data_IF_522267893791
#
_entry.id   IF_522267893791
#
_cell.length_a   1.000
_cell.length_b   1.000
_cell.length_c   1.000
_cell.angle_alpha   90.00
_cell.angle_beta   90.00
_cell.angle_gamma   90.00
#
_symmetry.space_group_name_H-M   'P 1'
#
loop_
_entity.id
_entity.type
_entity.pdbx_description
1 polymer ?
#
# COMPACT_ATOMS: atom_id res chain seq x y z
N UNK A 1 -18.46 -0.64 21.03
CA UNK A 1 -16.68 -0.34 20.72
C UNK A 1 -16.28 -0.09 22.22
N UNK A 2 -15.49 -0.61 22.36
CA UNK A 2 -14.77 0.23 23.86
C UNK A 2 -14.41 1.14 23.80
N UNK A 3 -14.87 2.35 25.06
CA UNK A 3 -14.01 3.94 24.93
C UNK A 3 -12.99 3.36 25.31
N UNK A 4 -11.69 3.08 24.79
CA UNK A 4 -10.12 2.71 25.27
C UNK A 4 -9.69 4.27 25.42
N UNK A 5 -9.32 4.47 26.69
CA UNK A 5 -8.90 6.31 26.83
C UNK A 5 -7.65 5.75 27.45
N UNK A 6 -5.93 6.09 27.06
CA UNK A 6 -5.10 5.93 27.55
C UNK A 6 -4.29 7.58 27.51
N UNK A 7 -3.47 8.03 28.52
CA UNK A 7 -2.40 9.01 28.36
C UNK A 7 -1.79 8.55 27.43
N UNK A 8 -1.33 9.94 26.47
CA UNK A 8 -0.49 9.92 24.97
C UNK A 8 0.52 10.60 25.51
N UNK A 9 1.56 10.15 25.74
CA UNK A 9 2.87 10.96 26.31
C UNK A 9 3.52 11.69 24.84
N UNK A 10 3.26 11.34 23.76
CA UNK A 10 3.97 12.03 22.90
C UNK A 10 2.98 13.48 22.21
N UNK A 11 1.97 13.57 22.96
CA UNK A 11 0.68 14.31 23.04
C UNK A 11 0.47 14.96 24.26
N UNK A 12 1.23 14.74 25.04
CA UNK A 12 1.01 15.24 26.47
C UNK A 12 -0.57 14.90 26.97
N UNK A 13 -1.05 14.41 26.66
CA UNK A 13 -2.69 14.37 27.00
C UNK A 13 -3.22 13.17 26.79
N UNK A 14 -4.40 13.30 27.55
CA UNK A 14 -5.44 11.76 27.09
C UNK A 14 -5.92 11.83 25.87
N UNK A 15 -6.09 10.56 25.51
CA UNK A 15 -6.64 9.98 24.29
C UNK A 15 -7.96 9.05 23.87
N UNK A 16 -8.43 9.41 23.33
CA UNK A 16 -8.88 7.91 23.06
C UNK A 16 -8.33 7.44 21.57
N UNK A 17 -8.34 6.06 21.70
CA UNK A 17 -7.67 5.08 20.74
C UNK A 17 -8.33 5.39 19.62
N UNK A 18 -9.32 5.67 19.23
CA UNK A 18 -10.27 5.78 17.86
C UNK A 18 -9.79 7.03 17.31
N UNK A 19 -8.71 8.34 18.07
CA UNK A 19 -8.75 9.39 17.59
C UNK A 19 -6.79 8.86 16.70
N UNK A 20 -6.20 8.11 17.68
CA UNK A 20 -4.73 7.51 17.17
C UNK A 20 -4.67 7.71 15.27
N UNK A 21 -5.44 6.99 14.72
CA UNK A 21 -5.37 7.14 13.45
C UNK A 21 -5.39 8.77 12.34
N UNK A 22 -5.71 9.89 13.24
CA UNK A 22 -5.82 11.24 12.67
C UNK A 22 -4.98 12.04 13.15
N UNK A 23 -3.36 11.05 14.23
CA UNK A 23 -2.18 11.81 14.67
C UNK A 23 -1.28 11.85 13.30
N UNK A 24 -0.80 13.18 13.26
CA UNK A 24 0.22 13.25 12.06
C UNK A 24 1.55 12.11 12.44
N UNK A 25 1.63 11.62 13.92
CA UNK A 25 1.85 10.58 14.26
C UNK A 25 2.17 9.32 13.81
N UNK A 26 1.09 9.00 13.48
CA UNK A 26 0.43 7.82 12.99
C UNK A 26 0.79 7.09 11.64
N UNK A 27 1.10 5.59 12.03
CA UNK A 27 1.27 4.99 13.21
C UNK A 27 2.80 4.82 13.79
N UNK A 28 2.70 5.39 15.23
CA UNK A 28 3.81 5.08 16.00
C UNK A 28 4.45 4.29 16.95
N UNK A 29 4.80 4.07 17.37
CA UNK A 29 5.59 3.35 18.74
C UNK A 29 4.93 2.38 19.63
N UNK A 30 3.89 3.87 19.89
CA UNK A 30 3.56 3.70 21.19
C UNK A 30 2.19 2.91 21.18
N UNK A 31 1.47 2.36 19.91
CA UNK A 31 0.51 1.42 19.48
C UNK A 31 1.25 -0.30 19.44
N UNK A 32 0.58 -0.81 20.51
CA UNK A 32 0.97 -2.14 20.20
C UNK A 32 -0.02 -2.85 19.10
N UNK A 33 0.13 -4.16 18.82
CA UNK A 33 -0.48 -5.13 17.85
C UNK A 33 -2.12 -5.26 18.47
N UNK A 34 -2.06 -5.31 19.95
CA UNK A 34 -3.80 -5.14 19.70
C UNK A 34 -4.32 -4.12 19.56
N UNK A 35 -3.66 -2.69 20.04
CA UNK A 35 -4.21 -1.96 19.54
C UNK A 35 -4.18 -1.49 18.16
N UNK A 36 -3.74 -2.10 17.50
CA UNK A 36 -3.91 -1.83 15.81
C UNK A 36 -4.86 -2.78 15.33
N UNK A 37 -4.51 -3.97 15.97
CA UNK A 37 -5.57 -5.35 15.16
C UNK A 37 -7.29 -4.87 15.38
N UNK A 38 -7.22 -3.64 17.01
CA UNK A 38 -8.80 -2.95 17.46
C UNK A 38 -9.05 -1.89 16.08
N UNK A 39 -7.73 -1.11 16.17
CA UNK A 39 -8.45 0.00 14.67
C UNK A 39 -8.39 -0.02 13.18
N UNK A 40 -8.02 -1.58 12.99
CA UNK A 40 -8.00 -2.00 11.58
C UNK A 40 -9.34 -2.37 11.55
N UNK A 41 -9.66 -3.20 13.09
CA UNK A 41 -11.68 -3.89 13.11
C UNK A 41 -12.53 -2.60 12.51
N UNK A 42 -12.38 -1.66 12.92
CA UNK A 42 -13.51 -0.58 13.05
C UNK A 42 -13.89 -0.03 11.58
N UNK A 43 -15.02 0.25 11.79
CA UNK A 43 -15.83 0.41 9.83
C UNK A 43 -16.07 1.95 9.69
N UNK A 44 -15.60 2.59 10.86
CA UNK A 44 -15.23 4.22 10.87
C UNK A 44 -13.61 4.18 10.13
N UNK A 45 -12.90 3.66 9.92
CA UNK A 45 -11.61 3.65 9.27
C UNK A 45 -11.19 3.07 8.37
N UNK A 46 -10.87 3.87 7.34
CA UNK A 46 -10.21 2.78 5.94
C UNK A 46 -8.83 2.97 5.82
N UNK A 47 -8.24 1.92 5.13
CA UNK A 47 -6.74 1.25 4.81
C UNK A 47 -6.35 2.72 3.81
N UNK A 48 -5.12 3.37 3.56
CA UNK A 48 -5.10 4.27 2.61
C UNK A 48 -3.77 3.97 2.36
N UNK A 49 -3.17 4.73 0.99
CA UNK A 49 -1.44 4.56 0.36
C UNK A 49 -1.53 6.49 1.44
N UNK A 50 -0.61 6.02 2.16
CA UNK A 50 -0.05 7.62 2.39
C UNK A 50 1.35 8.04 1.66
N UNK A 51 2.21 7.76 1.36
CA UNK A 51 3.49 7.51 0.49
C UNK A 51 3.55 6.16 -0.11
N UNK A 52 4.51 6.41 -1.00
CA UNK A 52 5.32 5.29 -1.76
C UNK A 52 6.90 5.56 -1.28
N UNK A 53 6.95 4.55 -0.61
CA UNK A 53 8.95 4.23 -0.33
C UNK A 53 9.71 3.91 -0.78
N UNK A 54 10.57 3.91 -1.31
CA UNK A 54 11.70 3.69 -2.52
C UNK A 54 12.56 2.27 -1.43
N UNK A 55 11.73 1.36 -2.93
CA UNK A 55 12.84 -0.09 -2.61
C UNK A 55 13.74 -0.29 -3.63
N UNK A 56 14.86 -1.07 -2.99
CA UNK A 56 15.70 -1.60 -3.69
C UNK A 56 14.93 -2.88 -4.47
N UNK A 57 15.23 -3.14 -6.03
CA UNK A 57 14.84 -4.56 -6.85
C UNK A 57 15.86 -4.69 -7.95
N UNK A 58 15.55 -5.69 -8.08
CA UNK A 58 16.51 -6.04 -9.63
C UNK A 58 15.66 -6.79 -10.22
N UNK A 59 15.51 -6.23 -11.00
CA UNK A 59 14.10 -6.42 -12.11
C UNK A 59 15.00 -6.14 -14.11
N UNK A 60 14.62 -6.62 -14.81
CA UNK A 60 14.78 -6.33 -16.16
C UNK A 60 13.30 -5.98 -16.38
N UNK A 61 13.54 -5.39 -18.02
CA UNK A 61 12.55 -5.41 -18.42
C UNK A 61 13.10 -5.31 -20.08
N UNK A 62 12.53 -6.38 -20.53
CA UNK A 62 13.14 -6.06 -22.53
C UNK A 62 12.26 -5.59 -23.10
N UNK A 63 12.36 -4.98 -24.47
CA UNK A 63 12.30 -4.41 -25.02
C UNK A 63 12.17 -4.62 -26.82
N UNK A 64 11.35 -5.57 -27.24
CA UNK A 64 11.57 -6.67 -28.69
C UNK A 64 10.97 -4.99 -29.48
N UNK A 65 11.75 -5.27 -30.58
CA UNK A 65 11.81 -4.62 -31.99
C UNK A 65 10.14 -4.22 -32.58
N UNK A 66 9.01 -5.67 -32.12
CA UNK A 66 7.88 -5.08 -32.24
C UNK A 66 6.79 -4.30 -31.45
N UNK A 67 7.93 -3.73 -30.39
CA UNK A 67 7.14 -2.50 -29.67
C UNK A 67 6.94 -3.25 -27.74
N UNK A 68 6.85 -4.51 -27.83
CA UNK A 68 6.55 -5.45 -26.83
C UNK A 68 7.43 -5.38 -25.88
N UNK A 69 6.73 -4.96 -24.65
CA UNK A 69 7.76 -5.21 -23.11
C UNK A 69 7.51 -7.12 -22.10
N UNK A 70 8.54 -7.03 -21.67
CA UNK A 70 8.79 -8.61 -21.09
C UNK A 70 9.28 -8.06 -19.89
N UNK A 71 8.98 -8.57 -18.63
CA UNK A 71 9.37 -8.73 -17.48
C UNK A 71 10.25 -9.92 -17.00
N UNK A 72 11.45 -9.45 -16.77
CA UNK A 72 12.22 -10.85 -16.25
C UNK A 72 13.25 -10.55 -15.24
N UNK A 73 12.64 -11.20 -14.31
CA UNK A 73 13.49 -11.22 -12.87
C UNK A 73 15.26 -11.26 -12.49
N UNK A 74 15.28 -12.89 -13.26
CA UNK A 74 16.72 -13.16 -13.29
C UNK A 74 17.59 -12.90 -14.54
N UNK A 75 17.90 -11.99 -15.17
CA UNK A 75 18.76 -12.18 -16.48
C UNK A 75 19.80 -11.50 -15.70
N UNK A 76 20.49 -12.31 -16.50
CA UNK A 76 22.38 -11.82 -16.48
C UNK A 76 23.00 -10.95 -17.83
N UNK A 77 23.49 -9.85 -17.70
CA UNK A 77 23.35 -9.01 -18.30
C UNK A 77 25.35 -9.47 -18.95
N UNK A 78 25.63 -10.12 -18.25
CA UNK A 78 27.34 -10.39 -18.91
C UNK A 78 26.65 -12.21 -19.71
N UNK A 79 25.63 -12.95 -19.45
CA UNK A 79 25.50 -13.89 -19.91
C UNK A 79 23.91 -13.68 -20.12
N UNK A 80 23.55 -13.62 -21.51
CA UNK A 80 21.94 -13.34 -21.83
C UNK A 80 21.71 -14.61 -22.30
N UNK A 81 20.62 -15.02 -21.75
CA UNK A 81 19.88 -16.29 -22.88
C UNK A 81 19.72 -15.90 -24.52
N UNK A 82 20.54 -16.71 -25.07
CA UNK A 82 20.30 -16.31 -26.73
C UNK A 82 18.81 -16.33 -27.12
N UNK A 83 18.22 -16.98 -26.78
CA UNK A 83 16.26 -17.25 -27.13
C UNK A 83 15.76 -16.06 -26.73
N UNK A 84 16.03 -15.74 -25.29
CA UNK A 84 15.32 -14.15 -25.07
C UNK A 84 15.91 -13.00 -25.47
N UNK A 85 16.91 -13.16 -26.43
CA UNK A 85 17.36 -11.92 -27.08
C UNK A 85 16.92 -11.75 -28.25
N UNK A 86 16.31 -12.91 -29.05
CA UNK A 86 15.76 -12.75 -30.35
C UNK A 86 14.65 -11.25 -30.54
N UNK A 87 15.09 -10.76 -30.85
CA UNK A 87 14.11 -9.48 -31.62
C UNK A 87 14.09 -8.61 -30.49
N UNK A 88 15.20 -8.58 -29.49
CA UNK A 88 15.26 -7.86 -28.82
C UNK A 88 16.05 -6.42 -29.42
N UNK A 89 15.24 -5.33 -28.79
CA UNK A 89 15.90 -3.60 -29.02
C UNK A 89 16.66 -3.10 -27.81
N UNK A 90 16.29 -3.27 -26.37
CA UNK A 90 16.85 -2.76 -25.59
C UNK A 90 16.67 -3.53 -24.10
N UNK A 91 16.93 -3.29 -23.44
CA UNK A 91 17.15 -4.13 -22.64
C UNK A 91 17.14 -2.89 -20.94
N UNK A 92 16.12 -2.31 -20.21
CA UNK A 92 16.13 -1.76 -19.01
C UNK A 92 16.16 -2.75 -18.02
N UNK A 93 17.20 -2.16 -16.73
CA UNK A 93 17.54 -2.68 -15.48
C UNK A 93 16.74 -1.50 -14.53
N UNK A 94 15.35 -2.10 -13.89
CA UNK A 94 15.20 -1.41 -12.73
C UNK A 94 15.84 -1.74 -11.97
N UNK A 95 16.39 -0.93 -10.88
CA UNK A 95 16.97 -0.84 -9.46
C UNK A 95 16.25 -0.56 -8.53
N UNK A 96 15.19 0.52 -8.63
CA UNK A 96 14.15 1.13 -7.36
C UNK A 96 12.79 0.44 -7.58
N UNK A 97 12.07 0.68 -6.63
CA UNK A 97 10.61 0.45 -6.50
C UNK A 97 10.18 1.41 -6.10
N UNK A 98 8.51 1.27 -5.90
CA UNK A 98 8.00 2.61 -5.16
C UNK A 98 7.04 1.75 -4.25
N UNK A 99 7.32 1.61 -3.01
CA UNK A 99 6.29 0.33 -2.00
C UNK A 99 5.31 1.18 -1.75
N UNK A 100 3.98 0.49 -1.57
CA UNK A 100 3.09 1.66 -0.88
C UNK A 100 2.95 1.34 0.83
N UNK A 101 3.11 2.58 1.37
CA UNK A 101 3.24 2.25 2.78
C UNK A 101 1.53 2.90 3.30
N UNK A 102 0.72 2.06 3.54
CA UNK A 102 -0.24 1.76 3.98
C UNK A 102 -0.50 2.23 5.47
N UNK A 103 -1.35 3.08 5.47
CA UNK A 103 -1.83 3.74 7.32
C UNK A 103 -3.42 3.59 7.41
N UNK A 104 -3.89 3.85 8.46
CA UNK A 104 -5.44 4.06 9.00
C UNK A 104 -5.73 5.23 8.87
N UNK A 105 -6.39 5.78 8.06
CA UNK A 105 -7.04 7.21 8.48
C UNK A 105 -8.95 6.79 8.72
N UNK A 106 -9.21 8.38 9.60
CA UNK A 106 -10.46 7.99 10.12
C UNK A 106 -11.67 8.35 8.10
N UNK A 107 -12.43 7.78 7.91
CA UNK A 107 -13.45 8.07 6.91
C UNK A 107 -14.09 9.19 7.11
N UNK A 108 -14.44 9.84 6.02
CA UNK A 108 -14.80 11.39 6.08
C UNK A 108 -16.39 11.39 6.51
N UNK A 109 -17.20 12.30 6.59
CA UNK A 109 -17.89 12.57 7.54
C UNK A 109 -18.87 11.75 6.81
N UNK A 110 -19.27 11.86 5.67
CA UNK A 110 -20.42 10.91 4.87
C UNK A 110 -20.12 9.78 4.52
N UNK A 111 -19.32 8.97 4.65
CA UNK A 111 -18.79 7.88 4.78
C UNK A 111 -19.40 7.19 5.94
N UNK A 112 -18.54 7.60 7.28
CA UNK A 112 -19.40 7.74 8.72
C UNK A 112 -20.83 7.85 8.52
N UNK A 113 -21.67 8.68 7.98
CA UNK A 113 -23.23 9.21 8.24
C UNK A 113 -23.80 7.66 7.65
N UNK A 114 -23.30 7.08 6.68
CA UNK A 114 -23.54 5.61 5.79
C UNK A 114 -23.40 4.45 6.80
N UNK A 115 -22.24 4.48 7.33
CA UNK A 115 -22.20 3.35 8.47
C UNK A 115 -23.23 3.47 9.74
N UNK A 116 -23.46 4.90 10.05
CA UNK A 116 -24.23 5.16 10.70
C UNK A 116 -25.62 4.95 10.91
N UNK A 117 -25.98 5.16 9.18
CA UNK A 117 -27.75 4.79 8.73
C UNK A 117 -27.93 3.45 8.15
N UNK A 118 -26.37 2.52 8.89
CA UNK A 118 -26.52 1.09 8.46
C UNK A 118 -26.65 0.95 7.07
N UNK A 119 -25.67 1.12 6.10
CA UNK A 119 -25.52 1.06 4.70
C UNK A 119 -24.06 0.96 5.12
N UNK A 120 -23.67 -0.68 5.30
CA UNK A 120 -22.33 -1.39 5.34
C UNK A 120 -22.15 -0.61 3.95
N UNK A 121 -20.59 -0.32 4.20
CA UNK A 121 -19.88 -0.25 3.09
C UNK A 121 -19.49 -1.75 2.05
N UNK A 122 -19.56 -1.22 0.94
CA UNK A 122 -19.11 -2.00 0.34
C UNK A 122 -17.99 -2.53 0.59
N UNK A 123 -17.17 -4.23 0.58
CA UNK A 123 -16.03 -3.90 1.59
C UNK A 123 -15.04 -3.49 0.17
N UNK A 124 -13.54 -3.07 1.19
CA UNK A 124 -12.85 -2.43 0.54
C UNK A 124 -11.95 -3.44 0.07
N UNK A 125 -12.25 -4.62 -1.10
CA UNK A 125 -11.85 -5.89 -1.54
C UNK A 125 -10.33 -6.02 -1.44
N UNK A 126 -10.07 -7.10 -0.99
CA UNK A 126 -8.98 -7.43 -0.79
C UNK A 126 -8.87 -7.86 -2.59
N UNK A 127 -8.91 -6.88 -3.47
CA UNK A 127 -8.34 -6.55 -4.57
C UNK A 127 -6.89 -6.88 -4.67
N UNK A 128 -5.82 -7.68 -4.50
CA UNK A 128 -4.86 -8.29 -4.76
C UNK A 128 -5.13 -8.55 -6.65
N UNK A 129 -6.04 -7.46 -7.57
CA UNK A 129 -5.48 -7.97 -8.89
C UNK A 129 -4.89 -7.30 -9.51
N UNK A 130 -3.92 -8.23 -10.65
CA UNK A 130 -2.82 -7.90 -11.13
C UNK A 130 -3.28 -6.85 -12.13
N UNK A 131 -2.40 -5.77 -12.10
CA UNK A 131 -2.57 -4.57 -13.19
C UNK A 131 -2.45 -4.99 -14.47
N UNK A 132 -3.40 -5.16 -15.25
CA UNK A 132 -3.86 -5.54 -16.69
C UNK A 132 -3.87 -3.84 -17.17
N UNK A 133 -2.49 -3.62 -17.69
CA UNK A 133 -2.26 -2.52 -18.44
C UNK A 133 -2.54 -2.54 -20.14
N UNK A 134 -3.92 -2.28 -20.20
CA UNK A 134 -3.83 -2.16 -21.28
C UNK A 134 -3.28 -0.61 -22.34
N UNK A 135 -2.22 -1.09 -23.33
CA UNK A 135 -1.73 0.01 -24.03
C UNK A 135 -2.38 0.08 -24.96
N UNK A 136 -3.36 1.13 -25.60
CA UNK A 136 -3.53 1.41 -27.13
C UNK A 136 -2.08 1.75 -28.17
#
# INVERSE_FOLDING_TARGET
MDNHNFFCDLRGQRVNLMACPACKLHPCSRLNAADLSLLSGSPFLSRRVESLDPGKTRMFVIKYQDGSLKEVADLNPNDPDPELMEGVETVYQISREWIPRWVLRPKSKEERQRIIQGELPESEGEDSDPIQVSFI
#
